data_IF_320518661132
#
_entry.id   IF_320518661132
#
_cell.length_a   1.000
_cell.length_b   1.000
_cell.length_c   1.000
_cell.angle_alpha   90.00
_cell.angle_beta   90.00
_cell.angle_gamma   90.00
#
_symmetry.space_group_name_H-M   'P 1'
#
loop_
_entity.id
_entity.type
_entity.pdbx_description
1 polymer ?
#
# COMPACT_ATOMS: atom_id res chain seq x y z
N UNK A 1 -31.51 43.09 44.87
CA UNK A 1 -32.17 42.80 43.26
C UNK A 1 -31.08 43.07 42.32
N UNK A 2 -30.11 44.08 42.28
CA UNK A 2 -29.26 44.22 41.67
C UNK A 2 -28.15 43.67 41.46
N UNK A 3 -27.39 43.43 42.54
CA UNK A 3 -26.42 42.55 42.55
C UNK A 3 -26.80 40.96 42.27
N UNK A 4 -27.39 39.95 42.68
CA UNK A 4 -28.11 39.01 42.12
C UNK A 4 -28.72 39.18 40.77
N UNK A 5 -28.80 40.41 39.99
CA UNK A 5 -29.04 39.66 38.47
C UNK A 5 -28.02 40.25 37.83
N UNK A 6 -26.52 40.57 38.03
CA UNK A 6 -25.43 40.77 37.81
C UNK A 6 -24.43 39.16 37.71
N UNK A 7 -24.64 38.60 39.02
CA UNK A 7 -24.36 37.55 39.55
C UNK A 7 -24.67 36.18 37.78
N UNK A 8 -26.02 36.39 38.03
CA UNK A 8 -26.74 35.32 36.95
C UNK A 8 -26.30 35.80 35.66
N UNK A 9 -25.76 37.45 35.39
CA UNK A 9 -25.43 37.42 33.92
C UNK A 9 -24.03 36.99 33.69
N UNK A 10 -23.30 37.20 34.53
CA UNK A 10 -21.88 36.75 34.60
C UNK A 10 -22.26 34.76 34.40
N UNK A 11 -22.74 34.08 34.89
CA UNK A 11 -23.07 32.75 35.04
C UNK A 11 -23.35 32.55 33.73
N UNK A 12 -24.57 32.74 32.96
CA UNK A 12 -25.01 32.60 31.69
C UNK A 12 -24.00 33.01 30.93
N UNK A 13 -22.85 34.05 30.66
CA UNK A 13 -22.11 34.24 29.77
C UNK A 13 -20.87 32.99 29.70
N UNK A 14 -20.41 32.86 30.49
CA UNK A 14 -19.70 31.99 31.09
C UNK A 14 -20.20 30.07 30.34
N UNK A 15 -21.53 29.81 30.41
CA UNK A 15 -21.63 28.95 29.71
C UNK A 15 -21.20 28.93 28.21
N UNK A 16 -22.16 29.73 27.58
CA UNK A 16 -21.99 30.24 26.01
C UNK A 16 -20.27 30.25 25.53
N UNK A 17 -19.56 30.74 26.24
CA UNK A 17 -18.21 30.00 25.82
C UNK A 17 -17.68 29.01 26.00
N UNK A 18 -17.86 28.05 26.65
CA UNK A 18 -17.70 26.69 26.67
C UNK A 18 -18.21 25.98 25.73
N UNK A 19 -19.48 26.22 25.35
CA UNK A 19 -20.01 25.60 24.04
C UNK A 19 -18.99 25.83 22.62
N UNK A 20 -18.70 27.11 22.56
CA UNK A 20 -18.05 27.32 21.25
C UNK A 20 -16.48 27.11 20.91
N UNK A 21 -15.65 26.48 22.43
CA UNK A 21 -14.49 26.06 22.83
C UNK A 21 -14.54 24.46 22.13
N UNK A 22 -15.76 24.03 22.53
CA UNK A 22 -15.58 22.59 22.38
C UNK A 22 -16.01 22.08 20.48
N UNK A 23 -17.11 23.06 20.14
CA UNK A 23 -17.13 22.90 18.97
C UNK A 23 -16.09 23.19 17.70
N UNK A 24 -15.27 24.14 18.28
CA UNK A 24 -13.31 24.47 17.77
C UNK A 24 -12.91 23.61 17.88
N UNK A 25 -12.50 22.65 19.06
CA UNK A 25 -11.72 21.42 19.08
C UNK A 25 -12.58 20.30 18.66
N UNK A 26 -14.11 19.85 17.93
CA UNK A 26 -13.79 18.89 17.08
C UNK A 26 -13.72 19.32 15.78
N UNK A 27 -13.68 20.82 15.18
CA UNK A 27 -13.65 20.97 13.80
C UNK A 27 -12.05 20.80 14.00
N UNK A 28 -10.90 21.35 14.93
CA UNK A 28 -10.06 20.45 14.05
C UNK A 28 -9.70 19.17 14.29
N UNK A 29 -10.54 18.19 15.34
CA UNK A 29 -10.02 17.33 15.48
C UNK A 29 -10.37 16.48 14.10
N UNK A 30 -11.66 16.66 13.66
CA UNK A 30 -11.76 16.45 12.10
C UNK A 30 -11.10 16.59 10.79
N UNK A 31 -10.46 17.91 10.90
CA UNK A 31 -9.45 18.41 9.97
C UNK A 31 -8.64 17.88 10.13
N UNK A 32 -8.00 17.33 11.10
CA UNK A 32 -6.67 16.40 11.31
C UNK A 32 -6.94 15.22 10.95
N UNK A 33 -8.21 14.36 11.20
CA UNK A 33 -8.63 13.57 10.66
C UNK A 33 -8.80 13.11 8.98
N UNK A 34 -9.30 14.42 8.29
CA UNK A 34 -9.28 14.53 6.87
C UNK A 34 -8.26 14.30 6.54
N UNK A 35 -7.19 15.41 7.03
CA UNK A 35 -5.29 15.34 6.56
C UNK A 35 -4.97 14.36 6.92
N UNK A 36 -5.06 13.58 7.28
CA UNK A 36 -4.82 12.03 7.73
C UNK A 36 -5.13 10.86 6.78
N UNK A 37 -6.40 11.05 6.36
CA UNK A 37 -6.84 10.65 5.43
C UNK A 37 -6.98 11.02 4.49
N UNK A 38 -5.97 11.61 3.74
CA UNK A 38 -5.63 12.09 2.31
C UNK A 38 -4.18 11.60 2.05
N UNK A 39 -3.53 12.03 3.32
CA UNK A 39 -2.06 11.54 3.64
C UNK A 39 -2.05 9.72 3.08
N UNK A 40 -2.84 8.85 4.43
CA UNK A 40 -3.00 7.71 3.70
C UNK A 40 -3.38 7.10 2.17
N UNK A 41 -4.63 8.09 1.69
CA UNK A 41 -4.55 7.64 0.34
C UNK A 41 -3.24 7.84 -0.48
N UNK A 42 -3.10 8.95 -0.73
CA UNK A 42 -1.47 9.08 -1.23
C UNK A 42 -0.54 8.06 -1.03
N UNK A 43 -0.47 7.52 0.05
CA UNK A 43 0.53 6.71 0.33
C UNK A 43 -0.30 5.18 -0.16
N UNK A 44 -1.51 5.07 -0.16
CA UNK A 44 -2.09 3.91 -0.97
C UNK A 44 -1.91 4.02 -2.51
N UNK A 45 -2.01 4.86 -3.03
CA UNK A 45 -1.83 5.05 -4.65
C UNK A 45 -0.23 4.76 -4.35
N UNK A 46 0.65 5.51 -4.26
CA UNK A 46 2.05 5.41 -4.36
C UNK A 46 2.59 3.92 -3.91
N UNK A 47 2.15 3.42 -3.37
CA UNK A 47 2.39 1.73 -3.24
C UNK A 47 1.34 0.51 -3.99
N UNK A 48 0.38 1.27 -4.60
CA UNK A 48 -0.23 0.56 -5.58
C UNK A 48 0.51 0.56 -6.93
N UNK A 49 0.77 1.81 -7.05
CA UNK A 49 1.76 2.11 -8.71
C UNK A 49 2.99 1.29 -8.43
N UNK A 50 3.97 1.29 -7.23
CA UNK A 50 4.87 0.33 -7.37
C UNK A 50 4.57 -1.03 -7.24
N UNK A 51 3.34 -1.45 -6.99
CA UNK A 51 2.92 -2.80 -6.81
C UNK A 51 2.68 -3.42 -8.52
N UNK A 52 2.05 -2.55 -8.74
CA UNK A 52 1.52 -2.90 -10.26
C UNK A 52 2.88 -2.73 -11.27
N UNK A 53 4.22 -2.17 -10.91
CA UNK A 53 5.32 -1.86 -11.85
C UNK A 53 5.83 -3.31 -11.48
N UNK A 54 5.93 -3.51 -9.90
CA UNK A 54 6.90 -4.89 -10.05
C UNK A 54 5.81 -6.51 -10.30
N UNK A 55 4.63 -6.15 -10.48
CA UNK A 55 3.70 -7.20 -10.94
C UNK A 55 3.91 -7.54 -12.39
N UNK A 56 3.70 -6.25 -13.52
CA UNK A 56 4.15 -6.48 -14.88
C UNK A 56 5.82 -6.68 -15.02
N UNK A 57 6.38 -6.69 -14.13
CA UNK A 57 7.76 -6.75 -14.58
C UNK A 57 7.81 -8.62 -13.91
N UNK A 58 7.10 -9.00 -13.20
CA UNK A 58 7.50 -10.07 -12.99
C UNK A 58 6.57 -11.12 -13.62
N UNK A 59 5.25 -10.94 -14.39
CA UNK A 59 4.98 -11.79 -15.65
C UNK A 59 5.87 -11.59 -16.43
N UNK A 60 6.57 -10.27 -17.10
CA UNK A 60 7.65 -10.33 -18.17
C UNK A 60 8.64 -11.44 -17.87
N UNK A 61 9.24 -11.58 -16.83
CA UNK A 61 10.48 -12.15 -16.12
C UNK A 61 10.13 -13.46 -16.47
N UNK A 62 8.78 -14.30 -15.80
CA UNK A 62 8.09 -15.15 -16.01
C UNK A 62 7.88 -16.04 -17.18
N UNK A 63 7.72 -14.87 -18.01
CA UNK A 63 7.07 -15.65 -19.40
C UNK A 63 8.31 -15.83 -20.33
N UNK A 64 9.30 -15.12 -20.23
CA UNK A 64 11.23 -15.62 -20.61
C UNK A 64 11.22 -16.48 -20.06
N UNK A 65 11.30 -17.03 -18.77
CA UNK A 65 11.64 -17.88 -17.88
C UNK A 65 11.05 -19.19 -18.50
N UNK A 66 9.50 -19.04 -18.70
CA UNK A 66 8.65 -19.88 -19.41
C UNK A 66 9.22 -20.35 -21.14
N UNK A 67 9.23 -19.45 -22.07
CA UNK A 67 9.77 -19.26 -22.89
C UNK A 67 11.21 -20.05 -23.03
N UNK A 68 11.99 -19.62 -22.43
CA UNK A 68 13.48 -20.17 -22.15
C UNK A 68 13.59 -21.67 -21.87
N UNK A 69 12.56 -22.35 -21.24
CA UNK A 69 12.34 -23.88 -20.45
C UNK A 69 11.85 -24.23 -21.81
N UNK A 70 10.68 -24.07 -22.06
CA UNK A 70 10.15 -24.66 -23.70
C UNK A 70 11.53 -24.63 -24.44
N UNK A 71 12.16 -23.90 -24.91
CA UNK A 71 13.61 -23.93 -26.09
C UNK A 71 14.43 -24.72 -25.47
N UNK A 72 14.91 -24.69 -24.26
CA UNK A 72 15.46 -26.02 -23.65
C UNK A 72 15.10 -27.41 -23.55
N UNK A 73 13.79 -27.46 -23.37
CA UNK A 73 13.07 -28.69 -23.53
C UNK A 73 12.92 -29.37 -24.79
N UNK A 74 12.97 -29.01 -25.58
CA UNK A 74 12.71 -29.03 -26.77
C UNK A 74 14.50 -29.33 -27.44
N UNK A 75 15.01 -28.72 -27.00
CA UNK A 75 17.16 -29.58 -27.31
C UNK A 75 17.65 -30.28 -26.43
N UNK A 76 16.78 -30.80 -25.05
CA UNK A 76 17.21 -32.26 -24.89
C UNK A 76 16.81 -33.22 -25.58
N UNK A 77 18.17 -34.50 -25.60
CA UNK A 77 17.99 -35.50 -26.21
C UNK A 77 18.52 -35.52 -27.85
N UNK A 78 19.07 -34.04 -27.98
CA UNK A 78 19.59 -33.94 -29.29
C UNK A 78 20.75 -33.05 -29.56
N UNK A 79 21.82 -32.84 -30.52
CA UNK A 79 23.24 -32.83 -30.76
C UNK A 79 23.54 -31.34 -29.85
N UNK A 80 22.76 -30.68 -28.98
CA UNK A 80 22.38 -30.03 -28.00
C UNK A 80 22.17 -29.80 -26.77
N UNK A 81 22.13 -31.45 -26.29
CA UNK A 81 21.41 -31.88 -24.65
C UNK A 81 22.23 -31.05 -23.54
N UNK A 82 23.45 -30.33 -23.81
CA UNK A 82 23.99 -29.88 -22.54
C UNK A 82 23.70 -28.56 -22.65
N UNK A 83 23.52 -27.51 -23.13
CA UNK A 83 22.44 -26.28 -23.97
C UNK A 83 21.25 -26.68 -23.46
N UNK A 84 20.73 -27.64 -23.95
CA UNK A 84 18.99 -27.68 -23.37
C UNK A 84 18.76 -27.85 -22.01
N UNK A 85 19.93 -28.70 -21.31
CA UNK A 85 19.87 -28.69 -20.05
C UNK A 85 20.19 -27.35 -19.14
N UNK A 86 20.79 -26.42 -19.79
CA UNK A 86 21.67 -25.46 -19.64
C UNK A 86 20.63 -24.13 -19.43
N UNK A 87 19.90 -23.80 -20.21
CA UNK A 87 18.45 -23.19 -20.69
C UNK A 87 17.39 -23.45 -19.83
N UNK A 88 17.09 -25.18 -19.64
CA UNK A 88 15.91 -26.18 -18.81
C UNK A 88 16.52 -25.25 -17.30
N UNK A 89 17.23 -24.87 -16.80
CA UNK A 89 17.79 -24.90 -15.68
C UNK A 89 17.71 -23.14 -15.28
N UNK A 90 18.17 -22.47 -16.48
CA UNK A 90 18.18 -20.75 -16.46
C UNK A 90 16.60 -20.31 -16.52
N UNK A 91 16.15 -21.35 -17.43
CA UNK A 91 14.78 -20.79 -17.38
C UNK A 91 13.58 -21.05 -16.24
N UNK A 92 13.98 -22.22 -15.91
CA UNK A 92 13.31 -22.19 -14.36
C UNK A 92 13.61 -21.37 -13.44
N UNK A 93 14.60 -21.23 -13.15
CA UNK A 93 15.35 -19.92 -12.42
C UNK A 93 14.54 -18.68 -12.92
N UNK A 94 14.53 -18.17 -14.11
CA UNK A 94 14.15 -17.49 -14.57
C UNK A 94 12.57 -17.65 -13.75
N UNK A 95 11.79 -18.42 -14.34
CA UNK A 95 10.18 -18.18 -13.99
C UNK A 95 9.99 -18.19 -12.37
N UNK A 96 10.71 -18.85 -11.75
CA UNK A 96 10.15 -19.03 -10.35
C UNK A 96 11.23 -17.59 -9.89
N UNK A 97 11.86 -16.68 -10.17
CA UNK A 97 12.34 -15.34 -9.79
C UNK A 97 11.06 -14.26 -10.12
N UNK A 98 10.59 -14.39 -11.56
CA UNK A 98 9.35 -13.78 -11.67
C UNK A 98 8.27 -13.79 -11.33
N UNK A 99 7.87 -15.35 -10.73
CA UNK A 99 6.70 -15.61 -9.29
C UNK A 99 7.13 -14.83 -8.29
N UNK A 100 8.25 -14.84 -7.54
CA UNK A 100 8.86 -14.32 -6.57
C UNK A 100 8.00 -12.55 -6.73
N UNK A 101 8.76 -12.11 -7.85
CA UNK A 101 8.91 -10.60 -7.93
C UNK A 101 7.02 -10.20 -8.29
N UNK A 102 5.99 -10.71 -8.73
CA UNK A 102 4.85 -11.43 -8.73
C UNK A 102 3.85 -11.48 -7.25
N UNK A 103 4.78 -12.28 -6.48
CA UNK A 103 4.08 -12.31 -4.77
C UNK A 103 4.53 -11.09 -4.21
N UNK A 104 5.26 -10.34 -4.39
CA UNK A 104 6.45 -9.33 -3.20
C UNK A 104 5.91 -8.70 -3.88
N UNK A 105 5.01 -7.95 -4.91
CA UNK A 105 4.32 -7.20 -5.18
C UNK A 105 2.84 -6.81 -4.76
N UNK A 106 2.39 -8.15 -4.25
CA UNK A 106 0.66 -8.33 -3.36
C UNK A 106 1.27 -8.00 -2.38
N UNK A 107 2.30 -8.53 -1.51
CA UNK A 107 2.86 -8.36 0.02
C UNK A 107 3.55 -6.88 0.09
N UNK A 108 3.84 -6.46 -0.82
CA UNK A 108 3.83 -4.67 -0.65
C UNK A 108 2.62 -4.22 -0.38
N UNK A 109 1.67 -4.38 -0.92
CA UNK A 109 0.83 -3.91 -0.75
C UNK A 109 -0.31 -4.58 0.31
N UNK A 110 -0.15 -5.57 0.75
CA UNK A 110 -1.10 -5.85 2.04
C UNK A 110 -0.21 -5.49 3.39
N UNK A 111 1.41 -4.80 3.09
CA UNK A 111 1.92 -5.01 4.68
C UNK A 111 1.83 -2.82 4.56
N UNK A 112 2.15 -2.56 3.20
CA UNK A 112 1.23 -1.02 3.31
C UNK A 112 0.03 -0.65 4.50
N UNK A 113 -0.77 -2.03 4.00
CA UNK A 113 -2.18 -1.61 5.07
C UNK A 113 -2.35 -1.81 6.50
N UNK A 114 -1.61 -2.95 6.52
CA UNK A 114 -1.16 -3.49 7.86
C UNK A 114 -0.25 -2.61 8.58
N UNK A 115 0.49 -1.75 8.71
CA UNK A 115 1.50 -0.51 9.39
C UNK A 115 -0.01 0.61 10.12
N UNK A 116 -0.98 0.68 10.46
CA UNK A 116 -1.87 1.51 11.26
C UNK A 116 -2.75 0.43 11.37
N UNK A 117 -2.77 -0.45 12.32
CA UNK A 117 -4.04 -0.92 13.11
C UNK A 117 -3.14 -0.50 14.39
N UNK A 118 -3.79 0.45 15.51
CA UNK A 118 -3.13 0.69 16.76
C UNK A 118 -3.10 -0.51 17.69
#
# INVERSE_FOLDING_TARGET
>A
MKITLSILFFFVASCVYGQVTDTLIQIEQFKRELLSLQADVANIQINLAKSETRFKRGIAVATLGYSITIAGGLMLGRKYDELGKGLLIAGGVTGITGTILMVDAFKFLGRASRKRSP
#
